data_IF_324721646596
#
_entry.id   IF_324721646596
#
_cell.length_a   1.000
_cell.length_b   1.000
_cell.length_c   1.000
_cell.angle_alpha   90.00
_cell.angle_beta   90.00
_cell.angle_gamma   90.00
#
_symmetry.space_group_name_H-M   'P 1'
#
loop_
_entity.id
_entity.type
_entity.pdbx_description
1 polymer ?
#
# COMPACT_ATOMS: atom_id res chain seq x y z
N UNK A 1 5.99 21.10 30.48
CA UNK A 1 4.54 21.10 30.50
C UNK A 1 4.34 19.25 31.63
N UNK A 2 4.14 19.81 32.88
CA UNK A 2 3.64 19.46 33.94
C UNK A 2 2.09 19.56 34.41
N UNK A 3 1.18 20.67 33.43
CA UNK A 3 0.10 19.96 33.54
C UNK A 3 -1.05 19.24 33.43
N UNK A 4 -1.85 18.62 34.36
CA UNK A 4 -2.43 17.80 34.15
C UNK A 4 -4.03 17.81 33.30
N UNK A 5 -4.51 19.21 32.87
CA UNK A 5 -5.79 19.78 32.31
C UNK A 5 -4.88 21.53 31.99
N UNK A 6 -6.19 21.58 30.93
CA UNK A 6 -5.96 22.95 30.42
C UNK A 6 -7.26 23.78 30.00
N UNK A 7 -7.72 24.84 30.27
CA UNK A 7 -8.79 25.07 29.85
C UNK A 7 -8.79 25.67 28.51
N UNK A 8 -10.09 25.32 27.65
CA UNK A 8 -9.74 25.86 26.35
C UNK A 8 -9.90 26.94 25.93
N UNK A 9 -10.16 28.07 26.93
CA UNK A 9 -9.68 29.50 26.65
C UNK A 9 -8.43 29.54 26.93
N UNK A 10 -7.76 28.99 27.87
CA UNK A 10 -5.82 28.98 28.08
C UNK A 10 -5.16 28.75 26.60
N UNK A 11 -5.74 28.00 25.84
CA UNK A 11 -5.35 27.60 24.78
C UNK A 11 -4.82 28.98 23.33
N UNK A 12 -4.24 28.92 23.37
CA UNK A 12 -3.64 30.41 22.39
C UNK A 12 -2.61 29.82 21.28
N UNK A 13 -2.07 30.72 19.98
CA UNK A 13 -1.45 30.38 19.37
C UNK A 13 -0.04 30.38 20.12
N UNK A 14 0.76 30.54 21.03
CA UNK A 14 2.30 30.68 21.69
C UNK A 14 1.66 29.25 22.08
N UNK A 15 1.01 28.41 22.93
CA UNK A 15 0.95 26.94 23.15
C UNK A 15 1.10 26.54 22.17
N UNK A 16 0.04 26.34 20.80
CA UNK A 16 0.55 25.66 19.67
C UNK A 16 2.03 25.56 19.69
N UNK A 17 2.35 27.00 19.32
CA UNK A 17 3.64 26.78 19.16
C UNK A 17 5.09 25.94 20.56
N UNK A 18 4.55 26.27 21.57
CA UNK A 18 5.45 25.56 22.54
C UNK A 18 5.21 24.21 22.41
N UNK A 19 4.03 23.97 22.06
CA UNK A 19 3.83 22.73 22.06
C UNK A 19 4.63 21.44 20.85
N UNK A 20 4.72 22.21 20.09
CA UNK A 20 5.90 21.40 18.86
C UNK A 20 6.64 21.72 19.41
N UNK A 21 7.20 22.55 19.99
CA UNK A 21 8.84 22.66 20.62
C UNK A 21 8.56 21.56 21.71
N UNK A 22 7.55 21.44 22.52
CA UNK A 22 7.69 20.22 23.43
C UNK A 22 7.66 19.20 22.81
N UNK A 23 7.38 18.66 21.70
CA UNK A 23 7.22 17.53 21.40
C UNK A 23 9.22 17.25 20.27
N UNK A 24 9.32 18.12 19.33
CA UNK A 24 10.77 18.66 19.10
C UNK A 24 11.30 17.74 20.25
N UNK A 25 11.45 18.52 21.24
CA UNK A 25 12.78 18.29 22.01
C UNK A 25 12.38 16.94 22.82
N UNK A 26 11.57 16.12 22.61
CA UNK A 26 10.80 14.53 22.79
C UNK A 26 11.80 13.46 21.76
N UNK A 27 12.27 14.28 20.81
CA UNK A 27 12.25 13.88 19.73
C UNK A 27 11.32 12.94 18.12
N UNK A 28 10.19 13.96 18.69
CA UNK A 28 9.34 13.29 18.04
C UNK A 28 9.52 14.02 16.42
N UNK A 29 9.34 13.02 15.45
CA UNK A 29 9.22 13.23 13.77
C UNK A 29 7.85 13.92 13.49
N UNK A 30 8.56 14.95 12.04
CA UNK A 30 7.28 15.89 11.81
C UNK A 30 6.03 15.22 11.71
N UNK A 31 5.60 13.87 11.09
CA UNK A 31 4.49 12.96 10.90
C UNK A 31 4.30 12.69 12.48
N UNK A 32 4.22 12.60 13.47
CA UNK A 32 3.79 12.56 14.78
C UNK A 32 3.29 13.98 15.08
N UNK A 33 4.38 14.78 15.05
CA UNK A 33 4.00 16.22 15.60
C UNK A 33 2.38 16.80 15.12
N UNK A 34 2.51 16.45 13.59
CA UNK A 34 1.48 16.79 12.28
C UNK A 34 0.48 16.05 12.75
N UNK A 35 0.39 14.98 13.33
CA UNK A 35 -0.73 13.86 13.83
C UNK A 35 -1.57 14.54 15.70
N UNK A 36 -0.37 15.40 16.27
CA UNK A 36 -1.06 15.45 17.33
C UNK A 36 -1.82 17.17 17.51
N UNK A 37 -0.81 17.88 16.05
CA UNK A 37 -1.75 18.88 15.76
C UNK A 37 -2.99 19.06 15.25
N UNK A 38 -2.87 17.80 14.31
CA UNK A 38 -4.46 17.34 13.77
C UNK A 38 -5.39 17.13 14.87
N UNK A 39 -5.23 16.08 15.93
CA UNK A 39 -6.22 15.82 16.74
C UNK A 39 -6.54 17.39 17.84
N UNK A 40 -5.40 17.79 18.31
CA UNK A 40 -5.26 19.01 19.24
C UNK A 40 -6.61 20.03 18.47
N UNK A 41 -5.98 20.19 17.00
CA UNK A 41 -6.90 21.01 16.25
C UNK A 41 -8.43 20.75 16.22
N UNK A 42 -8.99 19.76 15.96
CA UNK A 42 -9.98 18.37 15.71
C UNK A 42 -10.98 18.83 17.24
N UNK A 43 -10.23 19.09 18.63
CA UNK A 43 -10.75 19.13 19.35
C UNK A 43 -11.30 20.34 19.60
N UNK A 44 -10.40 21.66 19.26
CA UNK A 44 -10.13 23.04 19.43
C UNK A 44 -12.13 23.04 18.20
N UNK A 45 -12.21 22.81 17.25
CA UNK A 45 -13.27 22.83 16.46
C UNK A 45 -14.32 22.83 16.89
N UNK A 46 -14.28 21.15 17.75
CA UNK A 46 -15.67 20.94 18.73
C UNK A 46 -15.86 22.61 19.56
N UNK A 47 -15.11 22.85 19.84
CA UNK A 47 -15.29 23.70 21.02
C UNK A 47 -15.58 24.87 20.46
N UNK A 48 -14.93 25.39 19.41
CA UNK A 48 -15.86 26.26 18.37
C UNK A 48 -17.43 26.19 17.39
N UNK A 49 -17.66 24.46 17.51
CA UNK A 49 -18.66 24.24 17.04
C UNK A 49 -20.16 24.27 18.27
N UNK A 50 -19.82 24.37 19.60
CA UNK A 50 -20.16 24.51 20.84
C UNK A 50 -20.24 25.75 21.68
N UNK A 51 -19.69 26.76 20.39
CA UNK A 51 -19.45 28.14 21.40
C UNK A 51 -18.49 28.12 22.32
N UNK A 52 -17.50 27.27 22.96
CA UNK A 52 -16.80 27.51 23.82
C UNK A 52 -15.90 28.41 23.38
N UNK A 53 -15.57 28.72 22.16
CA UNK A 53 -14.76 29.37 21.81
C UNK A 53 -15.22 30.13 20.34
N UNK A 54 -14.71 30.98 20.05
CA UNK A 54 -15.08 32.26 19.42
C UNK A 54 -14.30 31.85 17.89
N UNK A 55 -13.26 31.02 17.76
CA UNK A 55 -12.10 30.99 16.71
C UNK A 55 -11.09 30.04 16.97
N UNK A 56 -10.62 29.10 16.20
CA UNK A 56 -9.81 28.39 16.64
C UNK A 56 -8.03 29.12 16.36
N UNK A 57 -7.65 29.00 18.12
CA UNK A 57 -6.44 29.97 18.33
C UNK A 57 -5.21 29.55 17.54
N UNK A 58 -5.17 28.35 16.81
CA UNK A 58 -3.51 27.19 16.39
C UNK A 58 -3.98 27.38 15.09
N UNK A 59 -4.85 28.13 14.28
CA UNK A 59 -5.56 28.35 12.73
C UNK A 59 -4.10 28.65 11.91
N UNK A 60 -3.36 29.31 12.87
CA UNK A 60 -2.00 29.91 11.60
C UNK A 60 -1.02 29.25 12.33
N UNK A 61 -0.83 27.75 13.43
CA UNK A 61 0.27 27.05 13.68
C UNK A 61 0.47 26.43 12.58
N UNK A 62 1.60 26.12 11.78
CA UNK A 62 1.80 25.69 10.86
C UNK A 62 2.44 24.14 10.93
N UNK A 63 1.65 23.29 9.77
CA UNK A 63 2.18 22.03 10.28
C UNK A 63 3.82 21.75 9.79
N UNK A 64 4.27 20.63 10.50
CA UNK A 64 5.76 20.38 10.15
C UNK A 64 5.83 20.35 8.13
N UNK A 65 7.13 20.18 8.27
CA UNK A 65 7.21 19.86 6.33
C UNK A 65 7.73 18.21 6.53
N UNK A 66 7.22 17.33 5.97
CA UNK A 66 7.34 16.46 6.04
C UNK A 66 8.90 15.69 5.06
N UNK A 67 9.77 15.12 5.53
CA UNK A 67 10.47 14.78 4.17
C UNK A 67 10.39 13.93 3.74
N UNK A 68 10.62 14.56 2.19
CA UNK A 68 9.59 12.98 1.38
C UNK A 68 10.92 12.03 1.44
N UNK A 69 10.05 11.57 2.00
CA UNK A 69 10.48 9.50 1.85
C UNK A 69 10.38 8.76 0.96
N UNK A 70 11.62 8.16 0.19
CA UNK A 70 11.05 6.96 -0.61
C UNK A 70 10.44 6.16 -0.30
N UNK A 71 9.53 5.81 -1.03
CA UNK A 71 8.58 4.79 -1.05
C UNK A 71 9.94 3.04 -0.57
N UNK A 72 9.56 2.91 0.52
CA UNK A 72 10.11 1.49 0.61
C UNK A 72 9.67 0.11 0.28
N UNK A 73 10.23 -0.53 -1.12
CA UNK A 73 9.68 -1.40 -1.69
C UNK A 73 11.15 -2.29 -1.65
N UNK A 74 10.90 -3.28 -2.16
CA UNK A 74 11.63 -4.40 -2.54
C UNK A 74 12.13 -4.87 -3.85
N UNK A 75 13.16 -4.53 -4.59
CA UNK A 75 13.64 -5.12 -5.74
C UNK A 75 13.12 -6.16 -6.38
N UNK A 76 13.49 -6.62 -7.82
CA UNK A 76 12.89 -7.90 -8.17
C UNK A 76 14.09 -9.03 -7.58
N UNK A 77 15.48 -8.84 -7.41
CA UNK A 77 16.38 -9.52 -6.43
C UNK A 77 16.11 -10.23 -5.42
N UNK A 78 15.97 -8.78 -4.28
CA UNK A 78 15.54 -9.43 -3.11
C UNK A 78 14.05 -9.97 -2.69
N UNK A 79 13.38 -9.47 -3.65
CA UNK A 79 12.30 -10.95 -3.71
C UNK A 79 12.28 -11.85 -4.02
N UNK A 80 13.31 -12.03 -4.81
CA UNK A 80 14.11 -13.59 -5.37
C UNK A 80 14.54 -14.25 -4.00
N UNK A 81 15.36 -13.25 -3.46
CA UNK A 81 16.22 -13.84 -2.45
C UNK A 81 15.14 -14.35 -1.28
N UNK A 82 13.79 -13.75 -1.29
CA UNK A 82 13.15 -14.10 -0.28
C UNK A 82 12.04 -15.40 -0.44
N UNK A 83 12.12 -15.42 -1.91
CA UNK A 83 11.82 -16.56 -2.22
C UNK A 83 12.35 -17.97 -2.50
N UNK A 84 13.68 -17.66 -2.86
CA UNK A 84 14.69 -19.32 -2.40
C UNK A 84 15.44 -19.19 -1.27
N UNK A 85 14.79 -18.57 -0.11
CA UNK A 85 15.52 -18.82 1.58
C UNK A 85 14.06 -19.55 2.34
N UNK A 86 14.12 -20.74 2.28
CA UNK A 86 13.02 -21.14 2.99
C UNK A 86 13.50 -20.41 5.13
N UNK A 87 12.30 -20.43 5.58
CA UNK A 87 12.59 -19.87 7.29
C UNK A 87 12.41 -21.51 7.90
N UNK A 88 13.22 -21.13 9.07
CA UNK A 88 13.01 -22.86 9.74
C UNK A 88 11.88 -22.86 10.83
N UNK A 89 11.32 -21.96 11.06
CA UNK A 89 10.23 -21.86 12.04
C UNK A 89 8.72 -21.64 11.45
N UNK A 90 8.17 -22.50 11.78
CA UNK A 90 6.90 -22.46 11.12
C UNK A 90 5.88 -20.89 11.11
N UNK A 91 6.26 -20.41 12.03
CA UNK A 91 6.09 -19.23 11.63
C UNK A 91 6.10 -17.85 11.17
N UNK A 92 7.67 -18.14 11.16
CA UNK A 92 8.37 -17.19 10.06
C UNK A 92 8.31 -17.86 8.76
N UNK A 93 8.03 -18.84 8.43
CA UNK A 93 7.66 -19.32 7.35
C UNK A 93 6.31 -19.09 6.37
N UNK A 94 5.55 -19.04 7.47
CA UNK A 94 3.96 -18.67 7.18
C UNK A 94 3.89 -17.08 6.75
N UNK A 95 4.77 -16.51 7.61
CA UNK A 95 5.04 -14.96 7.80
C UNK A 95 5.84 -14.81 6.28
N UNK A 96 6.63 -15.44 5.99
CA UNK A 96 7.50 -15.22 4.38
C UNK A 96 6.38 -15.80 3.35
N UNK A 97 5.88 -16.79 3.10
CA UNK A 97 4.87 -17.10 2.41
C UNK A 97 3.41 -15.89 2.07
N UNK A 98 2.82 -15.36 3.46
CA UNK A 98 1.80 -14.60 3.04
C UNK A 98 2.84 -13.17 2.78
N UNK A 99 3.98 -12.84 3.12
CA UNK A 99 4.61 -12.05 2.24
C UNK A 99 4.74 -11.67 0.87
N UNK A 100 5.61 -12.55 0.76
CA UNK A 100 5.61 -13.49 -1.18
C UNK A 100 4.33 -13.31 -1.93
N UNK A 101 2.66 -13.85 -1.24
CA UNK A 101 1.54 -13.35 -1.44
C UNK A 101 0.98 -11.95 -1.60
N UNK A 102 1.46 -11.21 -0.84
CA UNK A 102 1.02 -9.99 -0.63
C UNK A 102 1.86 -8.88 -1.86
N UNK A 103 3.36 -9.63 -1.90
CA UNK A 103 4.40 -9.00 -3.38
C UNK A 103 3.48 -9.44 -4.88
N UNK A 104 2.42 -10.28 -4.65
CA UNK A 104 1.94 -10.27 -6.10
C UNK A 104 0.37 -10.20 -6.17
N UNK A 105 -0.10 -9.53 -5.18
CA UNK A 105 -1.66 -9.51 -4.88
C UNK A 105 -1.98 -8.19 -4.21
N UNK A 106 -0.76 -7.30 -4.00
CA UNK A 106 -0.81 -6.14 -2.76
C UNK A 106 -1.80 -5.66 -1.85
N UNK A 107 -2.46 -6.96 -1.50
CA UNK A 107 -3.30 -7.01 0.25
C UNK A 107 -2.07 -6.88 1.27
N UNK A 108 -2.68 -6.02 1.76
CA UNK A 108 -2.11 -5.85 3.49
C UNK A 108 -2.01 -6.52 3.76
N UNK A 109 -1.45 -6.61 5.39
CA UNK A 109 -1.37 -7.29 6.10
C UNK A 109 -2.53 -7.76 6.57
N UNK A 110 -3.08 -6.63 7.24
CA UNK A 110 -4.97 -6.83 7.62
C UNK A 110 -5.60 -7.38 6.76
N UNK A 111 -5.94 -7.66 5.50
CA UNK A 111 -6.45 -7.98 4.44
C UNK A 111 -6.18 -9.11 4.11
N UNK A 112 -4.96 -9.89 4.22
CA UNK A 112 -4.58 -11.34 4.18
C UNK A 112 -4.85 -11.95 5.72
N UNK A 113 -4.87 -11.12 6.90
CA UNK A 113 -4.99 -11.63 8.12
C UNK A 113 -6.67 -12.05 7.97
N UNK A 114 -7.56 -11.65 7.16
CA UNK A 114 -8.85 -11.61 6.83
C UNK A 114 -9.35 -12.31 5.71
N UNK A 115 -8.37 -12.77 4.86
CA UNK A 115 -8.77 -13.44 3.77
C UNK A 115 -9.08 -14.93 3.78
N UNK A 116 -10.29 -15.24 3.49
CA UNK A 116 -11.22 -16.65 3.63
C UNK A 116 -11.40 -17.35 2.58
N UNK A 117 -11.84 -18.13 2.66
CA UNK A 117 -12.24 -19.39 1.18
C UNK A 117 -13.48 -18.53 -0.11
N UNK A 118 -13.91 -18.06 0.84
CA UNK A 118 -15.54 -17.02 0.16
C UNK A 118 -14.89 -16.17 -0.70
N UNK A 119 -13.64 -14.97 -0.42
CA UNK A 119 -13.16 -14.21 -1.17
C UNK A 119 -12.45 -15.12 -2.38
N UNK A 120 -12.26 -16.25 -2.53
CA UNK A 120 -11.38 -16.76 -3.80
C UNK A 120 -12.82 -17.30 -4.71
N UNK A 121 -12.63 -16.56 -6.13
CA UNK A 121 -14.00 -16.81 -7.02
C UNK A 121 -12.75 -17.65 -8.22
N UNK A 122 -13.69 -18.07 -9.06
CA UNK A 122 -13.33 -18.68 -10.30
C UNK A 122 -13.56 -18.19 -11.18
N UNK A 123 -13.61 -18.05 -12.45
CA UNK A 123 -14.00 -16.99 -13.53
C UNK A 123 -14.58 -18.45 -14.63
N UNK A 124 -15.84 -18.12 -15.62
CA UNK A 124 -15.97 -19.11 -16.30
C UNK A 124 -14.60 -19.99 -17.21
N UNK A 125 -13.61 -19.38 -17.19
CA UNK A 125 -12.63 -19.69 -17.94
C UNK A 125 -11.81 -20.31 -17.00
N UNK A 126 -11.94 -20.70 -15.52
CA UNK A 126 -10.96 -21.24 -14.52
C UNK A 126 -10.37 -20.46 -14.01
N UNK A 127 -10.05 -18.92 -14.20
CA UNK A 127 -8.84 -17.85 -13.90
C UNK A 127 -9.51 -17.45 -12.74
N UNK A 128 -8.43 -17.67 -11.40
CA UNK A 128 -8.71 -17.19 -9.78
C UNK A 128 -8.52 -15.93 -9.78
N UNK A 129 -9.62 -15.31 -8.75
CA UNK A 129 -9.24 -14.16 -8.47
C UNK A 129 -9.55 -13.68 -6.51
N UNK A 130 -9.20 -13.02 -6.37
CA UNK A 130 -9.52 -12.44 -4.99
C UNK A 130 -10.44 -10.94 -5.49
N UNK A 131 -11.76 -11.60 -4.66
CA UNK A 131 -12.30 -9.90 -4.13
C UNK A 131 -12.69 -10.29 -2.78
N UNK A 132 -12.44 -8.99 -2.31
CA UNK A 132 -12.81 -8.53 -0.67
C UNK A 132 -12.75 -6.96 -0.81
N UNK A 133 -13.72 -6.52 0.29
CA UNK A 133 -13.26 -5.63 0.66
C UNK A 133 -12.42 -4.66 1.78
N UNK A 134 -11.75 -3.61 1.58
CA UNK A 134 -10.59 -3.38 2.32
C UNK A 134 -10.73 -2.83 3.77
N UNK A 135 -10.68 -3.66 4.40
CA UNK A 135 -10.47 -3.13 6.01
C UNK A 135 -10.07 -1.47 6.43
N UNK A 136 -9.30 -0.94 5.31
CA UNK A 136 -9.13 0.51 6.33
C UNK A 136 -9.99 1.31 5.35
N UNK A 137 -10.37 1.09 4.26
CA UNK A 137 -11.28 1.68 3.24
C UNK A 137 -12.68 1.46 2.75
N UNK A 138 -12.92 0.20 2.87
CA UNK A 138 -14.18 -0.53 2.80
C UNK A 138 -14.40 -0.37 1.00
N UNK A 139 -13.64 0.08 0.59
CA UNK A 139 -12.99 -0.07 -0.88
C UNK A 139 -13.13 -1.48 -1.94
N UNK A 140 -13.62 -1.94 -2.62
CA UNK A 140 -13.79 -3.62 -3.36
C UNK A 140 -12.24 -3.31 -4.11
N UNK A 141 -11.64 -4.75 -3.72
CA UNK A 141 -10.56 -4.71 -4.20
C UNK A 141 -10.49 -6.12 -5.43
N UNK A 142 -10.60 -6.30 -6.56
CA UNK A 142 -10.48 -7.46 -7.59
C UNK A 142 -9.19 -7.75 -7.72
N UNK A 143 -8.75 -8.77 -7.87
CA UNK A 143 -7.42 -9.19 -8.10
C UNK A 143 -7.31 -10.50 -8.50
N UNK A 144 -6.86 -10.13 -9.97
CA UNK A 144 -6.61 -11.66 -10.78
C UNK A 144 -5.24 -12.70 -10.54
N UNK A 145 -5.17 -13.61 -9.90
CA UNK A 145 -4.24 -14.52 -9.30
C UNK A 145 -3.31 -14.60 -10.42
N UNK A 146 -1.74 -14.19 -9.66
CA UNK A 146 -0.62 -14.64 -10.07
C UNK A 146 -0.64 -16.47 -9.87
N UNK A 147 0.13 -16.65 -10.75
CA UNK A 147 0.45 -18.34 -10.56
C UNK A 147 1.26 -18.80 -8.87
N UNK A 148 2.20 -18.11 -9.23
CA UNK A 148 3.22 -17.71 -7.67
C UNK A 148 1.87 -17.61 -6.41
N UNK A 149 0.88 -16.79 -6.86
CA UNK A 149 -0.34 -16.70 -5.44
C UNK A 149 -0.95 -17.62 -5.30
N UNK A 150 -0.88 -18.16 -6.45
CA UNK A 150 -2.35 -19.59 -6.54
C UNK A 150 -0.80 -20.93 -5.61
N UNK A 151 -0.52 -20.77 -6.32
CA UNK A 151 0.54 -21.74 -5.61
C UNK A 151 0.60 -22.36 -3.86
N UNK A 152 0.78 -20.44 -3.78
CA UNK A 152 1.09 -20.41 -2.06
C UNK A 152 -0.56 -20.37 -1.83
N UNK A 153 -1.50 -20.00 -1.92
CA UNK A 153 -2.37 -20.79 -1.54
C UNK A 153 -3.20 -22.01 -1.56
N UNK A 154 -2.32 -22.83 -2.82
CA UNK A 154 -3.19 -24.33 -2.54
C UNK A 154 -2.28 -24.64 -1.59
N UNK A 155 -1.20 -24.25 -0.42
CA UNK A 155 -0.37 -24.49 0.78
C UNK A 155 -1.39 -24.50 1.96
N UNK A 156 -2.72 -23.30 1.81
CA UNK A 156 -2.99 -23.81 3.34
C UNK A 156 -4.58 -24.04 2.97
N UNK A 157 -5.51 -23.71 4.12
CA UNK A 157 -6.56 -23.66 3.83
C UNK A 157 -7.55 -22.74 2.87
N UNK A 158 -8.11 -23.82 2.03
CA UNK A 158 -9.02 -23.22 0.79
C UNK A 158 -10.85 -23.41 0.59
N UNK A 159 -11.17 -24.59 1.97
CA UNK A 159 -12.03 -24.93 1.88
C UNK A 159 -13.09 -24.56 3.47
N UNK A 160 -12.07 -24.74 4.26
CA UNK A 160 -12.89 -24.04 5.43
C UNK A 160 -13.23 -22.51 5.65
N UNK A 161 -14.65 -22.41 5.51
CA UNK A 161 -15.03 -21.24 5.72
C UNK A 161 -15.32 -20.44 7.00
N UNK A 162 -14.64 -21.21 8.01
CA UNK A 162 -15.01 -20.98 9.73
C UNK A 162 -13.14 -20.47 10.25
N UNK A 163 -12.18 -20.51 8.94
CA UNK A 163 -11.01 -20.11 9.33
C UNK A 163 -10.15 -19.25 8.16
N UNK A 164 -9.63 -17.88 8.70
CA UNK A 164 -8.67 -17.35 7.35
C UNK A 164 -7.55 -18.56 6.75
N UNK A 165 -7.26 -18.40 5.51
CA UNK A 165 -6.66 -18.59 4.76
C UNK A 165 -5.29 -18.82 5.12
N UNK A 166 -4.63 -17.71 5.98
CA UNK A 166 -3.50 -17.53 6.24
C UNK A 166 -3.75 -17.13 8.40
N UNK A 167 -3.35 -18.49 8.77
CA UNK A 167 -3.61 -17.93 10.26
C UNK A 167 -2.54 -17.09 10.63
N UNK A 168 -2.41 -15.95 10.39
CA UNK A 168 -1.12 -14.89 10.68
C UNK A 168 -1.16 -14.52 12.21
N UNK A 169 0.06 -14.56 12.67
CA UNK A 169 0.08 -14.02 13.83
C UNK A 169 -0.07 -12.05 14.40
N UNK A 170 -0.06 -11.83 15.84
CA UNK A 170 -0.46 -10.88 16.24
C UNK A 170 0.53 -9.86 15.80
N UNK A 171 0.77 -8.15 14.94
CA UNK A 171 1.48 -7.61 15.00
C UNK A 171 2.71 -7.53 15.09
N UNK A 172 3.33 -7.69 16.36
CA UNK A 172 4.16 -7.91 17.30
C UNK A 172 5.08 -9.00 16.21
N UNK A 173 4.70 -10.29 16.92
CA UNK A 173 5.22 -11.17 16.36
C UNK A 173 5.39 -10.96 14.66
N UNK A 174 4.46 -10.16 14.37
CA UNK A 174 4.96 -10.30 13.05
C UNK A 174 5.72 -9.56 12.36
N UNK A 175 5.81 -8.49 12.88
CA UNK A 175 7.25 -7.70 12.78
C UNK A 175 8.29 -8.33 13.14
N UNK A 176 8.52 -8.55 14.26
CA UNK A 176 9.90 -10.03 14.48
C UNK A 176 10.09 -10.79 13.46
N UNK A 177 8.93 -11.57 12.84
CA UNK A 177 9.07 -12.41 11.44
C UNK A 177 9.48 -11.66 10.66
N UNK A 178 9.25 -10.59 10.09
CA UNK A 178 9.20 -9.72 9.13
C UNK A 178 10.65 -9.16 9.29
N UNK A 179 11.66 -9.14 10.31
CA UNK A 179 12.79 -8.81 10.60
C UNK A 179 13.41 -9.26 10.06
N UNK A 180 13.48 -10.91 10.84
CA UNK A 180 14.56 -12.07 10.76
C UNK A 180 14.61 -12.48 9.33
N UNK A 181 13.14 -12.47 8.17
CA UNK A 181 13.30 -12.65 7.30
C UNK A 181 14.13 -11.73 6.12
N UNK A 182 13.72 -10.21 6.54
CA UNK A 182 14.95 -9.43 6.42
C UNK A 182 16.51 -9.93 6.40
N UNK A 183 16.69 -9.95 7.23
CA UNK A 183 18.12 -10.33 7.79
C UNK A 183 18.41 -12.09 6.96
N UNK A 184 17.72 -12.59 6.96
CA UNK A 184 18.23 -14.07 6.37
C UNK A 184 18.01 -13.91 4.86
N UNK A 185 17.65 -13.07 3.94
CA UNK A 185 17.38 -12.61 2.67
C UNK A 185 18.41 -11.48 2.41
N UNK A 186 19.29 -10.89 3.32
CA UNK A 186 20.34 -10.07 3.11
C UNK A 186 19.79 -8.62 2.63
N UNK A 187 18.60 -7.90 3.32
CA UNK A 187 17.67 -7.17 2.94
C UNK A 187 18.65 -6.15 3.21
N UNK A 188 19.82 -4.87 2.86
CA UNK A 188 20.36 -3.86 4.20
C UNK A 188 19.54 -2.60 5.07
N UNK A 189 17.92 -3.06 4.09
CA UNK A 189 17.04 -2.10 5.14
C UNK A 189 16.24 -2.24 6.10
N UNK A 190 15.28 -2.32 7.07
CA UNK A 190 14.18 -2.76 8.21
C UNK A 190 13.49 -3.02 6.91
N UNK A 191 13.05 -4.86 6.44
CA UNK A 191 12.08 -4.43 5.89
C UNK A 191 10.76 -4.56 6.93
N UNK A 192 9.87 -4.16 6.40
CA UNK A 192 8.59 -4.05 6.52
C UNK A 192 7.32 -4.82 5.99
N UNK A 193 6.43 -5.25 6.55
CA UNK A 193 5.15 -5.69 5.89
C UNK A 193 4.98 -5.33 4.63
N UNK A 194 4.47 -3.86 5.07
CA UNK A 194 3.86 -2.83 4.21
C UNK A 194 4.70 -2.88 2.36
N UNK A 195 6.14 -3.13 2.71
CA UNK A 195 6.99 -3.32 1.90
C UNK A 195 6.35 -4.08 0.65
N UNK A 196 6.14 -5.28 1.09
CA UNK A 196 5.23 -6.53 -0.49
C UNK A 196 4.37 -5.31 -1.02
N UNK A 197 3.50 -4.83 -0.33
CA UNK A 197 2.35 -3.88 -0.90
C UNK A 197 2.70 -2.71 -1.90
N UNK A 198 4.40 -2.07 -1.53
CA UNK A 198 4.80 -1.25 -2.02
C UNK A 198 5.25 -2.16 -3.51
N UNK A 199 5.89 -3.06 -2.93
CA UNK A 199 6.49 -3.87 -4.72
C UNK A 199 5.63 -4.43 -5.22
N UNK A 200 4.35 -4.72 -5.27
CA UNK A 200 3.17 -5.09 -5.85
C UNK A 200 2.92 -4.13 -6.94
N UNK A 201 2.96 -2.49 -6.17
CA UNK A 201 2.27 -1.48 -6.89
C UNK A 201 3.55 -1.08 -8.05
N UNK A 202 4.93 -1.03 -7.60
CA UNK A 202 5.86 -0.97 -8.50
C UNK A 202 6.54 -1.62 -9.43
N UNK A 203 6.41 -3.26 -9.36
CA UNK A 203 6.47 -4.37 -9.86
C UNK A 203 5.20 -4.12 -11.40
N UNK A 204 4.16 -4.07 -10.81
CA UNK A 204 3.02 -3.57 -11.54
C UNK A 204 3.38 -2.59 -12.53
N UNK A 205 3.09 -1.33 -11.89
CA UNK A 205 3.84 0.06 -13.18
C UNK A 205 5.02 -0.51 -14.08
N UNK A 206 5.94 -1.41 -13.31
CA UNK A 206 7.27 -1.55 -14.04
C UNK A 206 6.54 -2.70 -15.68
N UNK A 207 5.90 -3.51 -15.19
CA UNK A 207 4.69 -4.43 -16.00
C UNK A 207 4.31 -3.73 -17.26
N UNK A 208 4.29 -2.22 -17.06
CA UNK A 208 2.79 -1.46 -18.17
C UNK A 208 1.44 -2.30 -17.29
N UNK A 209 1.35 -2.23 -16.45
CA UNK A 209 -0.38 -2.06 -15.96
C UNK A 209 -0.44 -0.76 -15.75
N UNK A 210 -1.89 -0.58 -16.28
CA UNK A 210 -2.12 0.94 -16.12
C UNK A 210 -2.69 1.01 -14.77
N UNK A 211 -2.44 2.23 -14.27
CA UNK A 211 -1.97 3.31 -12.75
C UNK A 211 -3.67 2.65 -12.53
N UNK A 212 -4.53 3.31 -13.18
CA UNK A 212 -5.83 3.09 -12.66
C UNK A 212 -6.63 1.36 -12.43
N UNK A 213 -5.90 0.43 -13.26
CA UNK A 213 -6.54 -0.96 -12.66
C UNK A 213 -5.61 -1.65 -11.39
N UNK A 214 -4.23 -0.65 -11.55
CA UNK A 214 -3.47 -0.69 -10.13
C UNK A 214 -4.03 -0.39 -8.84
N UNK A 215 -4.40 0.67 -9.27
CA UNK A 215 -5.03 1.74 -8.12
C UNK A 215 -6.57 0.63 -7.97
N UNK A 216 -7.20 0.21 -8.29
CA UNK A 216 -8.37 -0.64 -8.02
C UNK A 216 -7.88 -2.11 -7.76
N UNK A 217 -6.87 -2.86 -7.88
CA UNK A 217 -6.69 -4.27 -7.22
C UNK A 217 -5.66 -3.98 -5.94
N UNK A 218 -5.51 -2.56 -5.81
CA UNK A 218 -5.14 -2.16 -4.40
C UNK A 218 -6.27 -1.46 -3.43
N UNK A 219 -7.10 -1.39 -3.93
CA UNK A 219 -8.39 -0.95 -3.22
C UNK A 219 -8.29 0.33 -2.92
N UNK A 220 -7.33 1.36 -3.28
CA UNK A 220 -7.13 2.54 -3.23
C UNK A 220 -8.54 3.69 -3.07
N UNK A 221 -8.75 4.75 -2.38
CA UNK A 221 -10.08 5.21 -2.62
C UNK A 221 -9.34 6.56 -3.52
N UNK A 222 -8.39 6.87 -3.71
CA UNK A 222 -7.63 7.79 -4.68
C UNK A 222 -6.41 7.01 -5.45
N UNK A 223 -6.65 8.00 -6.66
CA UNK A 223 -5.48 7.20 -7.82
C UNK A 223 -3.88 7.84 -7.48
N UNK A 224 -4.21 9.00 -6.39
CA UNK A 224 -2.95 9.50 -6.26
C UNK A 224 -1.93 8.95 -4.92
N UNK A 225 -2.55 8.29 -4.63
CA UNK A 225 -1.85 7.04 -3.64
C UNK A 225 -1.50 6.34 -4.22
N UNK A 226 -2.13 5.74 -5.68
CA UNK A 226 -1.26 4.89 -6.52
C UNK A 226 -0.16 5.48 -7.20
N UNK A 227 0.10 6.92 -7.76
CA UNK A 227 1.26 8.04 -8.18
C UNK A 227 2.17 8.23 -7.35
N UNK A 228 2.17 7.56 -5.90
CA UNK A 228 3.14 7.77 -5.24
C UNK A 228 4.33 6.44 -5.92
N UNK A 229 3.98 5.63 -6.36
CA UNK A 229 4.88 4.49 -7.18
C UNK A 229 5.46 4.76 -8.17
N UNK A 230 4.66 5.55 -8.77
CA UNK A 230 5.21 6.21 -10.26
C UNK A 230 5.98 7.37 -10.11
N UNK A 231 7.57 6.68 -9.59
CA UNK A 231 8.49 7.71 -10.01
C UNK A 231 9.03 7.55 -11.68
N UNK A 232 8.41 7.73 -12.68
CA UNK A 232 9.00 8.29 -13.36
C UNK A 232 9.94 8.66 -14.00
N UNK A 233 11.60 8.03 -14.10
CA UNK A 233 12.80 8.37 -14.53
C UNK A 233 12.94 8.55 -15.45
N UNK A 234 13.90 9.50 -16.24
CA UNK A 234 14.03 9.83 -17.59
C UNK A 234 14.45 8.02 -18.17
N UNK A 235 15.11 7.01 -17.40
CA UNK A 235 15.15 5.95 -18.05
C UNK A 235 13.76 5.37 -18.20
N UNK A 236 12.73 5.19 -17.48
CA UNK A 236 11.99 4.87 -18.01
C UNK A 236 10.89 5.04 -18.86
N UNK A 237 10.88 6.37 -19.30
CA UNK A 237 10.70 7.07 -20.30
C UNK A 237 11.31 7.00 -21.52
N UNK A 238 12.60 6.77 -21.84
CA UNK A 238 13.32 6.04 -22.83
C UNK A 238 12.91 4.62 -23.13
N UNK A 239 12.88 3.82 -21.76
CA UNK A 239 12.51 2.28 -21.75
C UNK A 239 10.82 2.40 -23.01
N UNK A 240 10.12 3.39 -22.25
CA UNK A 240 8.87 3.32 -22.50
C UNK A 240 8.69 3.72 -24.27
N UNK A 241 9.34 4.58 -24.43
CA UNK A 241 9.29 5.21 -25.86
C UNK A 241 10.17 4.25 -26.91
N UNK A 242 11.16 3.39 -26.59
CA UNK A 242 11.70 2.16 -26.79
C UNK A 242 10.69 1.58 -27.38
N UNK A 243 10.06 0.56 -26.48
CA UNK A 243 8.52 -0.29 -26.65
C UNK A 243 7.42 0.62 -27.07
N UNK A 244 7.47 1.85 -27.53
CA UNK A 244 5.95 2.24 -28.57
C UNK A 244 6.64 2.68 -30.05
N UNK A 245 8.57 2.34 -30.04
CA UNK A 245 8.87 2.79 -31.54
C UNK A 245 9.32 0.66 -31.78
N UNK A 246 8.90 0.15 -30.90
CA UNK A 246 9.46 -1.91 -31.26
C UNK A 246 8.17 -1.84 -32.00
N UNK A 247 6.99 -1.70 -31.24
CA UNK A 247 5.81 -2.06 -31.55
C UNK A 247 5.27 -1.67 -32.50
N UNK A 248 5.17 0.01 -33.21
CA UNK A 248 5.00 0.59 -34.16
C UNK A 248 5.99 -0.19 -35.69
N UNK A 249 7.28 -0.32 -35.71
CA UNK A 249 7.97 -0.95 -36.37
C UNK A 249 7.63 -2.58 -36.76
N UNK A 250 7.08 -3.35 -35.68
CA UNK A 250 6.04 -4.63 -36.27
C UNK A 250 4.52 -4.58 -36.55
N UNK A 251 4.18 -3.67 -36.51
CA UNK A 251 2.89 -2.87 -37.38
C UNK A 251 3.21 -2.44 -38.43
N UNK A 252 4.28 -2.29 -38.79
CA UNK A 252 4.46 -2.00 -40.63
C UNK A 252 5.03 -3.13 -41.08
N UNK A 253 5.88 -3.83 -40.81
CA UNK A 253 6.33 -5.12 -40.93
C UNK A 253 5.42 -6.34 -41.26
N UNK A 254 4.49 -6.27 -40.27
CA UNK A 254 2.83 -6.62 -40.69
C UNK A 254 1.68 -6.44 -40.70
N UNK A 255 1.17 -5.91 -42.09
CA UNK A 255 0.19 -5.02 -42.42
C UNK A 255 -0.86 -6.07 -42.29
N UNK A 256 -1.34 -6.96 -42.26
CA UNK A 256 -2.42 -7.84 -42.53
C UNK A 256 -3.49 -7.79 -41.18
N UNK A 257 -2.96 -7.21 -39.87
CA UNK A 257 -4.23 -7.13 -39.09
C UNK A 257 -4.67 -5.61 -38.68
N UNK A 258 -4.70 -4.74 -40.00
CA UNK A 258 -5.28 -3.70 -39.55
C UNK A 258 -7.27 -4.34 -39.69
N UNK A 259 -7.78 -3.59 -38.58
CA UNK A 259 -9.21 -3.60 -38.67
C UNK A 259 -10.05 -3.17 -39.97
N UNK A 260 -10.51 -3.67 -40.68
CA UNK A 260 -11.32 -2.84 -42.07
C UNK A 260 -11.95 -2.08 -41.31
N UNK A 261 -12.50 -1.11 -41.73
CA UNK A 261 -13.31 0.11 -41.39
C UNK A 261 -14.38 -0.83 -41.92
N UNK A 262 -15.58 -0.67 -41.19
CA UNK A 262 -16.79 -0.87 -41.51
C UNK A 262 -17.68 0.34 -42.55
N UNK A 263 -18.00 -0.42 -43.41
CA UNK A 263 -18.41 0.67 -44.67
C UNK A 263 -19.74 1.02 -44.40
N UNK A 264 -19.88 2.32 -43.44
CA UNK A 264 -21.63 2.75 -43.64
C UNK A 264 -22.59 2.73 -44.83
N UNK A 265 -22.80 1.85 -44.47
CA UNK A 265 -24.28 1.62 -45.53
C UNK A 265 -24.73 3.04 -45.47
N UNK A 266 -25.01 4.14 -45.97
CA UNK A 266 -26.37 5.28 -46.56
C UNK A 266 -27.26 4.38 -47.20
N UNK A 267 -28.13 4.57 -46.28
CA UNK A 267 -29.70 4.11 -47.02
C UNK A 267 -30.54 5.20 -46.19
#
# INVERSE_FOLDING_TARGET
MGMNDIAFEEITEDFGWEYKLYLKGKGCGASHINHCLTWLNRLIYIAVDREVLRFNPLADVPYEKKPTGKLKHISRAELQRIMEQPMPERLQELTRRAFIFSCFTGLSYVDVKRLYPSHIETTLDGRKYIRINRKKTDVESFIPLHPIAEQILAMYNTTDESNPIFPLPKRDMLWYCIHEIGIVAGIKENLSYHASRHSFGTLMLSAGVPIESISKMMGHTSIKTTQGYAKVTDDKISEDMDKLMKRRQKQKDNPRQSPVPSAVHRS
#
